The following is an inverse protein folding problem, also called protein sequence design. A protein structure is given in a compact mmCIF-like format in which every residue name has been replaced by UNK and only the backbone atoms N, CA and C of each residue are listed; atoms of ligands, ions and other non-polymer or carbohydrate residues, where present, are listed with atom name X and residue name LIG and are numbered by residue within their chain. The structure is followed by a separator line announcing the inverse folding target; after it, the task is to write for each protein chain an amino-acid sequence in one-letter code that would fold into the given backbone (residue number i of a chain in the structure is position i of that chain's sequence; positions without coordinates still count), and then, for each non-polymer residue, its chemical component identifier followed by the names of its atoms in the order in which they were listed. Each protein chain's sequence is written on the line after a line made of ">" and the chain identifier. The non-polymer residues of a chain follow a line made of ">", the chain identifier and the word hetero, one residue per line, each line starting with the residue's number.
data_IF_451285131344
#
_entry.id   IF_451285131344
#
_cell.length_a   1.000
_cell.length_b   1.000
_cell.length_c   1.000
_cell.angle_alpha   90.00
_cell.angle_beta   90.00
_cell.angle_gamma   90.00
#
_symmetry.space_group_name_H-M   'P 1'
#
loop_
_entity.id
_entity.type
_entity.pdbx_description
1 polymer ?
#
# COMPACT_ATOMS: atom_id res chain seq x y z
N UNK A 1 15.02 25.26 6.09
CA UNK A 1 14.47 23.88 4.98
C UNK A 1 12.85 24.23 5.15
N UNK A 2 12.41 24.31 3.84
CA UNK A 2 10.84 24.23 3.82
C UNK A 2 10.34 22.84 3.43
N UNK A 3 8.77 22.72 4.11
CA UNK A 3 8.35 21.55 3.38
C UNK A 3 8.20 21.39 2.13
N UNK A 4 8.28 22.28 0.82
CA UNK A 4 8.79 21.93 -0.24
C UNK A 4 10.12 21.19 -0.33
N UNK A 5 11.23 21.83 -0.08
CA UNK A 5 12.46 21.27 0.25
C UNK A 5 12.37 19.77 0.49
N UNK A 6 11.98 19.62 1.70
CA UNK A 6 11.57 18.38 2.32
C UNK A 6 11.26 17.15 1.03
N UNK A 7 9.31 18.01 0.82
CA UNK A 7 9.11 17.08 -0.26
C UNK A 7 9.96 16.72 -1.56
N UNK A 8 10.60 17.94 -2.41
CA UNK A 8 11.93 17.56 -3.44
C UNK A 8 13.15 16.49 -3.15
N UNK A 9 12.99 16.71 -1.70
CA UNK A 9 14.74 15.91 -1.42
C UNK A 9 14.32 14.27 -1.69
N UNK A 10 12.59 14.53 -0.92
CA UNK A 10 12.18 12.88 -0.84
C UNK A 10 11.77 11.83 -2.06
N UNK A 11 11.39 13.06 -2.95
CA UNK A 11 11.38 12.50 -4.77
C UNK A 11 12.41 12.02 -4.99
N UNK A 12 12.98 13.45 -5.09
CA UNK A 12 14.62 12.68 -5.36
C UNK A 12 15.50 11.44 -5.12
N UNK A 13 15.45 11.21 -3.68
CA UNK A 13 15.83 9.84 -3.21
C UNK A 13 15.04 8.66 -3.44
N UNK A 14 13.62 8.91 -3.87
CA UNK A 14 12.88 7.41 -3.85
C UNK A 14 12.77 7.60 -5.89
N UNK A 15 13.02 8.12 -6.48
CA UNK A 15 14.04 7.62 -7.66
C UNK A 15 15.19 7.49 -7.89
N UNK A 16 15.83 7.55 -6.89
CA UNK A 16 17.71 7.41 -7.41
C UNK A 16 17.19 6.13 -6.95
N UNK A 17 16.74 5.75 -5.90
CA UNK A 17 16.65 4.04 -5.24
C UNK A 17 15.84 3.21 -5.99
N UNK A 18 15.30 3.53 -7.19
CA UNK A 18 13.95 3.05 -7.27
C UNK A 18 12.72 2.76 -6.72
N UNK A 19 12.56 3.39 -5.93
CA UNK A 19 11.51 3.26 -4.76
C UNK A 19 10.42 3.99 -5.12
N UNK A 20 9.04 3.14 -4.43
CA UNK A 20 7.81 4.00 -5.06
C UNK A 20 7.79 5.13 -4.72
N UNK A 21 7.44 6.25 -5.44
CA UNK A 21 7.07 7.77 -4.94
C UNK A 21 6.72 8.09 -3.68
N UNK A 22 6.80 8.95 -2.51
CA UNK A 22 6.91 9.37 -1.56
C UNK A 22 5.50 8.98 -1.17
N UNK A 23 4.37 9.51 -1.98
CA UNK A 23 3.11 9.68 -1.70
C UNK A 23 2.82 7.97 -1.38
N UNK A 24 3.46 7.24 -1.13
CA UNK A 24 2.84 5.84 -0.73
C UNK A 24 2.82 6.08 0.97
N UNK A 25 4.12 6.77 1.11
CA UNK A 25 4.15 6.60 2.61
C UNK A 25 3.29 7.68 3.20
N UNK A 26 2.96 9.05 2.24
CA UNK A 26 2.53 9.40 2.69
C UNK A 26 0.53 9.16 3.01
N UNK A 27 0.29 8.41 1.97
CA UNK A 27 -0.80 7.83 1.81
C UNK A 27 -0.99 6.58 3.08
N UNK A 28 0.12 6.15 3.47
CA UNK A 28 0.10 4.77 4.65
C UNK A 28 0.50 5.54 5.62
N UNK A 29 0.83 7.18 6.35
CA UNK A 29 0.86 7.81 7.31
C UNK A 29 -0.63 8.25 7.94
N UNK A 30 -1.29 8.98 6.79
CA UNK A 30 -2.94 9.20 6.36
C UNK A 30 -3.69 7.83 6.78
N UNK A 31 -3.86 6.77 6.00
CA UNK A 31 -4.47 5.70 6.46
C UNK A 31 -4.16 5.30 8.26
N UNK A 32 -3.05 5.18 8.45
CA UNK A 32 -3.09 4.71 9.97
C UNK A 32 -3.63 6.04 11.09
N UNK A 33 -3.28 7.22 10.58
CA UNK A 33 -3.90 8.25 11.23
C UNK A 33 -5.24 8.11 11.23
N UNK A 34 -5.94 8.35 10.60
CA UNK A 34 -7.54 8.07 9.55
C UNK A 34 -8.04 7.04 11.03
N UNK A 35 -7.22 5.63 11.12
CA UNK A 35 -7.78 4.57 11.46
C UNK A 35 -7.40 4.38 13.23
N UNK A 36 -6.66 4.77 13.54
CA UNK A 36 -6.21 5.00 14.82
C UNK A 36 -6.73 5.78 15.60
N UNK A 37 -7.45 7.21 14.68
CA UNK A 37 -7.62 8.00 15.24
C UNK A 37 -6.95 9.22 15.47
N UNK A 38 -5.83 9.11 15.00
CA UNK A 38 -4.36 9.60 15.36
C UNK A 38 -4.23 11.11 15.07
N UNK A 39 -3.88 12.11 15.05
CA UNK A 39 -3.60 13.13 14.49
C UNK A 39 -2.60 13.00 13.07
N UNK A 40 -2.93 13.50 11.80
CA UNK A 40 -2.01 14.19 10.65
C UNK A 40 -2.80 15.44 9.66
N UNK A 41 -1.90 15.84 9.45
CA UNK A 41 -2.23 17.22 8.90
C UNK A 41 -3.23 17.04 7.96
N UNK A 42 -2.97 15.95 6.62
CA UNK A 42 -3.64 15.91 5.78
C UNK A 42 -5.19 14.76 5.86
N UNK A 43 -5.36 14.53 7.57
CA UNK A 43 -6.35 13.68 7.51
C UNK A 43 -7.99 14.48 7.08
N UNK A 44 -8.03 15.25 7.91
CA UNK A 44 -9.12 16.14 7.92
C UNK A 44 -9.65 16.58 6.17
N UNK A 45 -8.81 16.79 5.40
CA UNK A 45 -8.12 17.09 4.22
C UNK A 45 -8.82 15.80 2.90
N UNK A 46 -7.83 14.93 3.18
CA UNK A 46 -8.74 13.41 3.13
C UNK A 46 -9.85 12.80 3.33
N UNK A 47 -10.72 12.84 4.44
CA UNK A 47 -11.56 12.57 4.87
C UNK A 47 -13.04 13.72 4.11
N UNK A 48 -12.82 14.78 3.73
CA UNK A 48 -13.38 15.84 2.62
C UNK A 48 -13.71 15.63 1.42
N UNK A 49 -12.75 14.41 0.91
CA UNK A 49 -12.81 14.76 -0.61
C UNK A 49 -13.49 14.19 -1.32
N UNK A 50 -14.88 13.32 -0.47
CA UNK A 50 -15.80 12.44 -0.59
C UNK A 50 -15.50 11.52 -1.94
N UNK A 51 -14.33 11.14 -2.42
CA UNK A 51 -14.10 10.26 -3.31
C UNK A 51 -14.41 8.86 -2.65
N UNK A 52 -14.93 8.60 -3.64
CA UNK A 52 -14.37 6.55 -3.70
C UNK A 52 -13.27 6.48 -3.56
N UNK A 53 -12.18 5.20 -3.16
CA UNK A 53 -11.21 5.28 -3.30
C UNK A 53 -11.18 4.39 -4.69
N UNK A 54 -10.10 5.53 -4.94
CA UNK A 54 -9.69 4.82 -6.58
C UNK A 54 -8.36 3.87 -6.08
N UNK A 55 -8.53 2.81 -7.47
CA UNK A 55 -8.25 1.65 -7.00
C UNK A 55 -6.52 2.22 -7.64
N UNK A 56 -5.22 2.00 -6.73
CA UNK A 56 -3.96 2.25 -6.98
C UNK A 56 -3.53 1.84 -8.20
N UNK A 57 -3.68 0.41 -8.91
CA UNK A 57 -3.69 0.25 -10.16
C UNK A 57 -4.32 1.30 -11.47
N UNK A 58 -5.15 2.33 -11.19
CA UNK A 58 -5.48 3.46 -11.69
C UNK A 58 -4.73 4.43 -11.86
N UNK A 59 -3.89 4.64 -10.60
CA UNK A 59 -2.58 5.77 -10.46
C UNK A 59 -1.42 5.19 -11.25
N UNK A 60 -0.81 5.53 -12.28
CA UNK A 60 0.30 5.50 -13.00
C UNK A 60 1.49 5.12 -11.74
N UNK A 61 2.02 4.02 -11.49
CA UNK A 61 3.62 3.20 -11.26
C UNK A 61 3.27 2.61 -10.22
N UNK A 62 2.75 1.46 -10.04
CA UNK A 62 3.77 0.80 -9.52
C UNK A 62 4.56 -0.16 -9.40
N UNK A 63 5.78 0.38 -8.81
CA UNK A 63 7.38 -0.07 -9.17
C UNK A 63 7.14 -1.93 -9.13
N UNK A 64 6.49 -2.54 -8.52
CA UNK A 64 6.28 -3.81 -8.38
C UNK A 64 5.22 -4.79 -9.16
N UNK A 65 5.40 -5.54 -9.71
CA UNK A 65 4.59 -6.33 -10.95
C UNK A 65 3.78 -7.37 -9.84
N UNK A 66 4.30 -7.84 -8.59
CA UNK A 66 4.10 -8.60 -7.32
C UNK A 66 2.88 -7.91 -6.48
N UNK A 67 3.50 -6.68 -6.31
CA UNK A 67 2.44 -5.89 -5.63
C UNK A 67 1.28 -5.29 -6.37
N UNK A 68 1.38 -5.04 -7.54
CA UNK A 68 0.25 -4.73 -8.73
C UNK A 68 -0.60 -5.94 -8.78
N UNK A 69 0.17 -7.41 -8.59
CA UNK A 69 -0.82 -8.54 -9.06
C UNK A 69 -1.61 -8.67 -7.93
N UNK A 70 -0.76 -8.76 -6.58
CA UNK A 70 -1.92 -8.71 -5.24
C UNK A 70 -2.56 -7.56 -5.13
N UNK A 71 -2.82 -6.73 -5.41
CA UNK A 71 -3.48 -5.32 -5.54
C UNK A 71 -4.56 -5.66 -6.26
N UNK A 72 -4.52 -5.96 -7.41
CA UNK A 72 -5.81 -6.29 -7.98
C UNK A 72 -6.68 -7.95 -8.05
N UNK A 73 -5.79 -8.62 -7.44
CA UNK A 73 -6.09 -9.85 -6.50
C UNK A 73 -7.62 -9.86 -5.38
N UNK A 74 -7.04 -8.73 -4.28
CA UNK A 74 -7.94 -8.19 -3.32
C UNK A 74 -8.76 -7.25 -4.18
N UNK A 75 -8.61 -6.63 -4.62
CA UNK A 75 -9.77 -5.52 -5.09
C UNK A 75 -10.84 -6.45 -5.47
N UNK A 76 -10.26 -7.42 -6.65
CA UNK A 76 -11.51 -8.09 -7.26
C UNK A 76 -12.75 -8.99 -6.22
N UNK A 77 -12.57 -8.90 -4.68
CA UNK A 77 -13.24 -9.83 -4.08
C UNK A 77 -13.14 -9.21 -2.55
N UNK A 78 -13.83 -8.40 -1.58
CA UNK A 78 -13.95 -7.81 -1.18
C UNK A 78 -13.63 -9.02 0.64
N UNK A 79 -13.74 -10.35 0.32
CA UNK A 79 -13.47 -11.37 1.31
C UNK A 79 -12.24 -11.73 1.28
N UNK A 80 -11.15 -11.45 0.09
CA UNK A 80 -9.77 -11.94 -0.49
C UNK A 80 -9.47 -11.36 0.85
N UNK A 81 -8.92 -10.11 1.10
CA UNK A 81 -8.30 -9.16 1.89
C UNK A 81 -8.59 -9.99 3.33
N UNK A 82 -9.65 -10.57 4.08
CA UNK A 82 -9.59 -11.09 5.48
C UNK A 82 -9.16 -12.78 5.10
N UNK A 83 -9.56 -13.28 4.31
CA UNK A 83 -8.54 -14.44 4.15
C UNK A 83 -7.10 -14.27 4.31
N UNK A 84 -6.69 -13.60 3.62
CA UNK A 84 -5.11 -13.55 3.16
C UNK A 84 -4.69 -13.16 4.96
N UNK A 85 -5.34 -12.08 5.68
CA UNK A 85 -4.71 -11.78 6.80
C UNK A 85 -4.86 -13.07 7.68
N UNK A 86 -5.98 -14.03 7.30
CA UNK A 86 -6.05 -14.81 8.46
C UNK A 86 -5.20 -16.15 8.25
N UNK A 87 -4.98 -16.19 6.90
CA UNK A 87 -4.00 -17.74 6.10
C UNK A 87 -2.73 -17.39 6.80
N UNK A 88 -2.13 -15.68 6.46
CA UNK A 88 -0.52 -15.68 6.94
C UNK A 88 -0.64 -15.10 7.97
N UNK A 89 -1.52 -15.21 8.99
CA UNK A 89 -1.22 -14.59 10.42
C UNK A 89 -0.52 -12.99 10.46
N UNK A 90 -0.56 -12.20 9.48
CA UNK A 90 -0.29 -11.15 8.91
C UNK A 90 -0.91 -10.21 9.70
N UNK A 91 -0.48 -9.00 10.23
CA UNK A 91 -0.91 -7.82 10.44
C UNK A 91 -2.03 -7.05 9.13
N UNK A 92 -2.56 -6.06 9.17
CA UNK A 92 -2.74 -5.44 8.05
C UNK A 92 -2.21 -4.06 7.56
N UNK A 93 -1.38 -3.98 8.40
CA UNK A 93 -0.23 -2.89 8.02
C UNK A 93 0.98 -3.58 7.16
N UNK A 94 0.96 -5.26 7.28
CA UNK A 94 2.14 -6.03 7.22
C UNK A 94 1.67 -6.10 5.26
N UNK A 95 0.02 -6.38 4.65
CA UNK A 95 -0.61 -6.09 4.35
C UNK A 95 -0.30 -5.23 2.98
N UNK A 96 -1.08 -4.04 3.52
CA UNK A 96 -0.60 -2.79 3.31
C UNK A 96 0.72 -2.37 2.79
N UNK A 97 1.95 -2.90 3.31
CA UNK A 97 3.12 -2.83 2.79
C UNK A 97 3.75 -3.91 1.69
N UNK A 98 2.53 -5.05 1.77
CA UNK A 98 2.84 -6.15 0.56
C UNK A 98 2.05 -5.32 -0.68
N UNK A 99 0.88 -5.03 -0.57
CA UNK A 99 0.06 -4.44 -1.55
C UNK A 99 0.56 -3.10 -2.34
N UNK A 100 1.32 -2.22 -1.82
CA UNK A 100 1.86 -1.09 -2.22
C UNK A 100 3.44 -1.40 -2.29
N UNK A 101 3.98 -2.65 -2.54
CA UNK A 101 5.25 -3.14 -3.07
C UNK A 101 6.77 -2.02 -2.12
N UNK A 102 5.87 -2.06 -1.30
CA UNK A 102 7.20 -1.79 0.13
C UNK A 102 7.99 -2.68 0.65
N UNK A 103 7.41 -3.66 0.57
CA UNK A 103 8.05 -5.17 0.69
C UNK A 103 9.03 -5.45 -0.80
N UNK A 104 10.26 -5.84 -0.40
CA UNK A 104 11.06 -6.18 -1.82
C UNK A 104 10.39 -7.70 -2.57
N UNK A 105 9.87 -8.07 -3.60
CA UNK A 105 10.10 -9.34 -4.25
C UNK A 105 10.71 -10.66 -3.90
N UNK A 106 12.44 -10.38 -3.05
CA UNK A 106 13.16 -11.15 -2.53
C UNK A 106 12.31 -11.47 -1.10
N UNK A 107 11.81 -10.70 -0.64
CA UNK A 107 11.54 -11.24 0.72
C UNK A 107 10.07 -12.33 0.72
N UNK A 108 10.57 -13.97 1.76
CA UNK A 108 10.11 -14.92 2.01
C UNK A 108 8.37 -14.99 1.94
N UNK A 109 7.85 -14.28 2.12
CA UNK A 109 6.76 -13.58 2.25
C UNK A 109 5.92 -14.03 1.31
N UNK A 110 6.58 -13.81 -0.09
CA UNK A 110 5.81 -13.63 -1.39
C UNK A 110 5.59 -14.59 -1.58
N UNK A 111 6.50 -15.51 -1.72
CA UNK A 111 6.35 -16.74 -1.64
C UNK A 111 4.94 -17.94 -0.97
N UNK A 112 4.57 -17.13 -0.23
CA UNK A 112 3.64 -17.64 1.18
C UNK A 112 2.03 -17.06 0.52
N UNK A 113 2.73 -15.84 0.17
CA UNK A 113 1.41 -15.00 -0.55
C UNK A 113 0.93 -15.37 -1.78
N UNK A 114 1.71 -16.32 -2.48
CA UNK A 114 1.30 -16.76 -4.06
C UNK A 114 0.73 -18.17 -3.82
N UNK A 115 1.36 -18.95 -2.43
CA UNK A 115 0.60 -20.00 -2.04
C UNK A 115 -1.25 -19.82 -1.45
N UNK A 116 -0.64 -19.12 -0.72
CA UNK A 116 -2.23 -18.74 -0.25
C UNK A 116 -3.41 -18.54 -1.22
N UNK A 117 -2.81 -17.42 -2.37
CA UNK A 117 -3.44 -16.91 -3.35
C UNK A 117 -4.21 -18.21 -4.41
N UNK A 118 -3.54 -19.18 -4.67
CA UNK A 118 -3.47 -20.50 -5.34
C UNK A 118 -4.58 -21.56 -4.55
N UNK A 119 -4.69 -21.22 -3.15
CA UNK A 119 -5.62 -22.32 -2.47
C UNK A 119 -6.66 -21.44 -2.33
N UNK A 120 -6.72 -19.86 -2.68
CA UNK A 120 -8.12 -19.61 -1.95
C UNK A 120 -9.12 -20.12 -3.08
N UNK A 121 -10.30 -20.64 -3.28
CA UNK A 121 -11.54 -21.41 -3.88
C UNK A 121 -12.31 -20.16 -3.31
N UNK A 122 -12.67 -19.79 -4.39
CA UNK A 122 -13.86 -18.36 -4.31
C UNK A 122 -15.35 -19.04 -4.10
#
# INVERSE_FOLDING_TARGET
>A
MTLTEVRNALILMAQRQKRPPYEIYIAKEVYLAIKDGTNHPLKAAVLSTNQEPTLLSEGRGYSDPTALYLDNWLSAKSTRKSYLLGKLKIKPEFLFNLRFGLIQVTHPIWAEVEAAIREFKD
#
